data_IF_344011337671
#
_entry.id   IF_344011337671
#
_cell.length_a   1.000
_cell.length_b   1.000
_cell.length_c   1.000
_cell.angle_alpha   90.00
_cell.angle_beta   90.00
_cell.angle_gamma   90.00
#
_symmetry.space_group_name_H-M   'P 1'
#
loop_
_entity.id
_entity.type
_entity.pdbx_description
1 polymer ?
#
# COMPACT_ATOMS: atom_id res chain seq x y z
N UNK A 1 -0.41 19.86 11.33
CA UNK A 1 0.71 18.72 11.27
C UNK A 1 2.11 19.31 11.31
N UNK A 2 3.40 18.62 11.55
CA UNK A 2 4.54 18.96 11.54
C UNK A 2 5.38 17.99 10.45
N UNK A 3 5.87 18.80 9.87
CA UNK A 3 6.29 18.17 8.46
C UNK A 3 8.08 18.08 8.27
N UNK A 4 8.71 17.14 7.69
CA UNK A 4 10.24 17.38 7.94
C UNK A 4 10.70 18.38 7.41
N UNK A 5 11.90 18.66 7.98
CA UNK A 5 12.90 19.77 7.70
C UNK A 5 13.51 19.18 6.49
N UNK A 6 13.89 18.77 6.17
CA UNK A 6 14.25 18.10 4.61
C UNK A 6 13.44 18.44 3.36
N UNK A 7 12.11 18.99 3.41
CA UNK A 7 11.45 19.87 2.76
C UNK A 7 10.99 20.95 2.56
N UNK A 8 11.89 21.94 3.66
CA UNK A 8 11.67 23.13 3.94
C UNK A 8 11.65 23.78 2.69
N UNK A 9 10.97 24.79 2.58
CA UNK A 9 10.98 25.15 0.78
C UNK A 9 11.67 26.47 1.04
N UNK A 10 12.76 26.93 0.59
CA UNK A 10 13.28 28.14 0.30
C UNK A 10 12.48 29.31 -0.17
N UNK A 11 12.60 30.22 0.44
CA UNK A 11 11.72 31.74 0.00
C UNK A 11 12.19 32.08 -1.38
N UNK A 12 11.36 32.51 -2.16
CA UNK A 12 11.30 32.78 -3.99
C UNK A 12 12.59 33.60 -4.02
N UNK A 13 13.38 33.31 -4.93
CA UNK A 13 15.02 34.06 -5.13
C UNK A 13 14.38 35.29 -5.89
N UNK A 14 15.00 36.46 -5.87
CA UNK A 14 14.62 37.68 -6.48
C UNK A 14 14.24 37.29 -7.99
N UNK A 15 14.97 36.61 -8.76
CA UNK A 15 14.17 36.21 -10.23
C UNK A 15 13.55 35.33 -10.52
N UNK A 16 13.08 34.44 -9.61
CA UNK A 16 11.60 33.84 -9.61
C UNK A 16 10.91 35.19 -9.58
N UNK A 17 10.72 36.05 -8.37
CA UNK A 17 9.54 37.00 -7.98
C UNK A 17 9.49 37.78 -9.25
N UNK A 18 10.74 37.90 -10.11
CA UNK A 18 10.88 39.08 -11.50
C UNK A 18 10.00 38.40 -12.41
N UNK A 19 10.42 37.00 -12.81
CA UNK A 19 9.52 36.18 -13.88
C UNK A 19 8.26 36.04 -13.32
N UNK A 20 7.65 36.19 -12.22
CA UNK A 20 6.39 35.74 -12.17
C UNK A 20 5.43 37.33 -12.51
N UNK A 21 6.23 38.44 -12.17
CA UNK A 21 6.15 39.60 -12.28
C UNK A 21 5.80 39.95 -13.83
N UNK A 22 6.75 39.63 -14.34
CA UNK A 22 6.76 39.19 -16.09
C UNK A 22 5.60 38.51 -16.59
N UNK A 23 4.96 37.76 -15.73
CA UNK A 23 4.19 36.83 -16.60
C UNK A 23 2.79 37.19 -16.14
N UNK A 24 2.87 37.61 -15.08
CA UNK A 24 1.33 38.85 -14.17
C UNK A 24 1.36 39.91 -15.64
N UNK A 25 1.99 40.32 -16.37
CA UNK A 25 1.57 41.22 -16.76
C UNK A 25 1.69 40.99 -18.44
N UNK A 26 1.65 39.38 -18.58
CA UNK A 26 1.18 38.73 -19.90
C UNK A 26 2.51 38.39 -20.93
N UNK A 27 3.81 38.97 -20.15
CA UNK A 27 5.26 38.60 -20.74
C UNK A 27 5.89 37.71 -20.25
N UNK A 28 5.85 36.79 -21.05
CA UNK A 28 6.88 35.67 -20.90
C UNK A 28 8.04 36.12 -20.89
N UNK A 29 9.42 35.47 -20.30
CA UNK A 29 10.48 35.74 -20.21
C UNK A 29 11.22 34.62 -21.06
N UNK A 30 12.17 35.22 -21.62
CA UNK A 30 13.34 34.23 -22.78
C UNK A 30 13.86 33.22 -22.18
N UNK A 31 14.01 32.30 -22.35
CA UNK A 31 15.09 31.35 -21.59
C UNK A 31 16.09 30.76 -21.90
N UNK A 32 17.07 32.14 -21.59
CA UNK A 32 18.30 31.65 -22.40
C UNK A 32 19.00 30.01 -22.35
N UNK A 33 18.86 29.70 -20.92
CA UNK A 33 19.23 28.34 -20.76
C UNK A 33 18.32 26.87 -21.11
N UNK A 34 17.54 27.30 -21.56
CA UNK A 34 16.46 26.11 -22.20
C UNK A 34 16.86 25.03 -22.93
N UNK A 35 17.39 24.23 -22.10
CA UNK A 35 18.35 22.87 -22.40
C UNK A 35 17.56 21.74 -22.67
N UNK A 36 16.51 21.91 -22.55
CA UNK A 36 15.90 20.98 -23.00
C UNK A 36 15.71 20.69 -24.33
N UNK A 37 16.19 19.29 -24.49
CA UNK A 37 16.56 18.99 -26.35
C UNK A 37 15.26 18.72 -27.37
N UNK A 38 13.64 18.50 -26.66
CA UNK A 38 12.91 18.07 -26.96
C UNK A 38 12.01 19.93 -27.40
N UNK A 39 12.50 20.71 -26.98
CA UNK A 39 12.02 22.00 -27.65
C UNK A 39 12.46 22.51 -29.02
N UNK A 40 13.58 22.04 -28.65
CA UNK A 40 14.13 22.67 -30.09
C UNK A 40 14.18 21.62 -31.25
N UNK A 41 13.77 20.47 -31.23
CA UNK A 41 13.14 19.41 -32.21
C UNK A 41 14.38 18.60 -32.17
N UNK A 42 14.87 18.45 -31.44
CA UNK A 42 16.31 17.56 -31.45
C UNK A 42 16.01 15.51 -30.76
N UNK A 43 14.75 15.50 -30.80
CA UNK A 43 13.75 14.36 -30.06
C UNK A 43 13.73 13.47 -31.15
N UNK A 44 14.31 12.18 -30.57
CA UNK A 44 14.16 10.84 -31.04
C UNK A 44 12.62 11.34 -32.10
N UNK A 45 12.67 10.70 -33.34
CA UNK A 45 11.47 10.04 -33.63
C UNK A 45 10.75 9.18 -33.21
N UNK A 46 10.73 8.24 -32.02
CA UNK A 46 10.32 7.38 -31.21
C UNK A 46 9.67 8.30 -30.32
N UNK A 47 9.69 9.39 -29.72
CA UNK A 47 9.72 9.70 -28.60
C UNK A 47 9.72 11.45 -29.09
N UNK A 48 8.92 12.07 -29.77
CA UNK A 48 8.36 13.00 -30.55
C UNK A 48 7.73 13.78 -29.94
N UNK A 49 7.68 13.63 -28.34
CA UNK A 49 6.45 15.38 -27.68
C UNK A 49 7.55 15.73 -27.10
N UNK A 50 7.34 17.01 -26.82
CA UNK A 50 7.64 17.89 -25.80
C UNK A 50 7.65 17.48 -24.51
N UNK A 51 9.12 17.57 -23.73
CA UNK A 51 9.09 17.13 -22.38
C UNK A 51 8.87 18.44 -21.78
N UNK A 52 7.65 18.23 -20.67
CA UNK A 52 7.02 18.91 -20.06
C UNK A 52 7.11 18.71 -18.58
N UNK A 53 7.88 19.20 -17.62
CA UNK A 53 7.54 18.71 -16.30
C UNK A 53 6.61 19.25 -15.88
N UNK A 54 5.89 17.79 -15.06
CA UNK A 54 4.89 17.92 -14.60
C UNK A 54 5.51 17.23 -12.56
N UNK A 55 5.64 17.49 -11.76
CA UNK A 55 6.15 16.58 -10.92
C UNK A 55 5.31 15.52 -9.92
N UNK A 56 3.99 16.22 -10.76
CA UNK A 56 2.96 15.29 -9.76
C UNK A 56 2.72 13.84 -10.93
N UNK A 57 3.46 14.16 -11.89
CA UNK A 57 3.21 13.16 -13.28
C UNK A 57 2.28 14.04 -14.13
N UNK A 58 2.14 13.30 -15.45
CA UNK A 58 0.95 13.76 -16.83
C UNK A 58 -0.28 13.93 -16.16
N UNK A 59 -0.39 15.56 -16.59
CA UNK A 59 -1.99 16.44 -16.20
C UNK A 59 -3.09 14.87 -16.95
N UNK A 60 -3.16 14.51 -18.06
CA UNK A 60 -4.03 13.80 -18.83
C UNK A 60 -3.73 12.60 -17.89
N UNK A 61 -3.14 12.05 -17.43
CA UNK A 61 -2.99 10.54 -17.01
C UNK A 61 -3.51 10.89 -15.44
N UNK A 62 -3.06 11.94 -14.54
CA UNK A 62 -3.93 12.24 -13.60
C UNK A 62 -5.79 12.57 -13.48
N UNK A 63 -5.96 13.07 -14.81
CA UNK A 63 -7.57 13.34 -14.86
C UNK A 63 -7.89 11.88 -15.79
N UNK A 64 -7.55 11.21 -16.50
CA UNK A 64 -8.01 9.53 -16.47
C UNK A 64 -8.15 9.31 -15.39
N UNK A 65 -7.39 9.04 -14.12
CA UNK A 65 -7.08 8.14 -13.16
C UNK A 65 -7.85 8.95 -11.87
N UNK A 66 -8.18 10.41 -12.22
CA UNK A 66 -9.57 11.00 -10.96
C UNK A 66 -10.10 10.24 -11.75
N UNK A 67 -10.74 10.77 -12.70
CA UNK A 67 -12.14 10.15 -13.50
C UNK A 67 -12.36 8.51 -13.32
N UNK A 68 -11.76 7.56 -12.77
CA UNK A 68 -11.44 6.35 -12.41
C UNK A 68 -11.72 5.70 -11.29
N UNK A 69 -11.59 6.98 -10.34
CA UNK A 69 -11.08 7.45 -8.66
C UNK A 69 -12.71 8.03 -8.53
N UNK A 70 -13.55 6.90 -7.34
CA UNK A 70 -14.92 7.41 -6.53
C UNK A 70 -14.77 8.54 -6.04
N UNK A 71 -15.37 9.12 -5.52
CA UNK A 71 -15.76 9.94 -4.49
C UNK A 71 -15.02 11.71 -4.98
N UNK A 72 -15.05 12.08 -6.08
CA UNK A 72 -14.72 13.12 -6.57
C UNK A 72 -12.70 13.66 -6.35
N UNK A 73 -12.01 13.07 -6.99
CA UNK A 73 -10.75 12.93 -6.85
C UNK A 73 -10.65 14.05 -7.19
N UNK A 74 -9.85 15.10 -6.92
CA UNK A 74 -9.11 16.22 -7.68
C UNK A 74 -8.04 16.03 -8.43
N UNK A 75 -7.98 16.38 -9.73
CA UNK A 75 -6.48 15.94 -10.43
C UNK A 75 -5.38 16.44 -9.40
N UNK A 76 -5.27 17.57 -8.80
CA UNK A 76 -4.56 18.28 -8.08
C UNK A 76 -4.05 17.31 -6.99
N UNK A 77 -4.84 16.45 -6.23
CA UNK A 77 -4.61 15.68 -4.96
C UNK A 77 -4.15 14.32 -5.69
N UNK A 78 -3.58 13.84 -7.06
CA UNK A 78 -3.10 13.06 -7.02
C UNK A 78 -1.64 12.83 -7.69
N UNK A 79 -0.46 12.16 -6.93
CA UNK A 79 0.83 12.05 -7.47
C UNK A 79 0.27 10.70 -8.42
N UNK A 80 1.41 10.48 -9.46
CA UNK A 80 1.76 9.21 -10.59
C UNK A 80 3.64 8.82 -9.60
N UNK A 81 3.44 8.25 -9.41
CA UNK A 81 4.67 6.79 -9.43
C UNK A 81 4.96 5.77 -9.42
N UNK A 82 6.01 5.11 -9.51
CA UNK A 82 6.81 3.55 -10.22
C UNK A 82 5.80 2.77 -9.39
N UNK A 83 5.59 3.32 -7.97
CA UNK A 83 5.09 2.32 -7.21
C UNK A 83 4.68 2.76 -5.33
N UNK A 84 3.89 1.59 -4.63
CA UNK A 84 3.52 2.29 -3.56
C UNK A 84 4.69 2.34 -2.40
N UNK A 85 5.84 1.52 -2.51
CA UNK A 85 6.82 1.28 -2.11
C UNK A 85 7.69 2.70 -2.26
N UNK A 86 7.61 3.84 -3.34
CA UNK A 86 8.25 4.81 -3.70
C UNK A 86 7.15 5.39 -3.07
N UNK A 87 5.95 5.52 -2.77
CA UNK A 87 5.11 6.54 -1.94
C UNK A 87 5.51 6.16 -0.50
N UNK A 88 6.03 4.84 0.11
CA UNK A 88 6.14 5.13 1.44
C UNK A 88 7.50 5.95 1.78
N UNK A 89 8.44 6.13 0.89
CA UNK A 89 9.54 6.25 0.71
C UNK A 89 9.59 8.08 0.62
N UNK A 90 8.66 8.74 -0.11
CA UNK A 90 8.31 9.35 -0.05
C UNK A 90 7.65 10.62 1.29
N UNK A 91 6.89 9.65 1.42
CA UNK A 91 5.69 10.38 2.40
C UNK A 91 7.06 10.62 3.80
N UNK A 92 7.91 9.53 4.02
CA UNK A 92 9.00 9.11 5.32
C UNK A 92 9.70 10.31 4.86
N UNK A 93 9.61 11.09 3.91
CA UNK A 93 10.67 12.09 3.72
C UNK A 93 9.84 13.59 4.21
N UNK A 94 8.70 13.56 3.54
CA UNK A 94 7.79 14.36 3.93
C UNK A 94 7.25 14.48 5.31
N UNK A 95 7.21 13.77 6.36
CA UNK A 95 6.88 13.73 7.49
C UNK A 95 7.60 13.49 8.58
N UNK A 96 9.02 12.94 8.44
CA UNK A 96 9.59 12.34 9.23
C UNK A 96 11.05 13.16 9.41
N UNK A 97 11.78 13.68 10.25
CA UNK A 97 13.12 14.02 10.09
C UNK A 97 13.87 12.58 10.58
N UNK A 98 15.63 12.80 10.62
CA UNK A 98 15.76 11.54 11.24
C UNK A 98 15.53 10.97 12.73
N UNK A 99 15.07 9.64 12.89
CA UNK A 99 14.76 9.59 14.13
C UNK A 99 13.41 9.83 14.63
N UNK A 100 12.69 10.37 13.60
CA UNK A 100 11.54 10.28 14.17
C UNK A 100 10.65 9.24 13.36
N UNK A 101 9.52 8.70 13.74
CA UNK A 101 8.97 7.41 14.04
C UNK A 101 7.39 7.34 13.21
N UNK A 102 7.39 6.23 12.71
CA UNK A 102 5.63 5.66 12.40
C UNK A 102 5.21 4.61 12.93
N UNK A 103 3.75 4.47 12.99
CA UNK A 103 3.37 3.36 13.32
C UNK A 103 3.16 2.48 12.36
N UNK A 104 2.99 1.29 12.07
CA UNK A 104 3.22 0.21 11.19
C UNK A 104 1.72 -1.12 11.75
N UNK A 105 1.69 -2.16 11.53
CA UNK A 105 0.71 -2.92 11.95
C UNK A 105 1.51 -4.35 11.99
N UNK A 106 1.15 -4.95 13.17
CA UNK A 106 1.59 -6.16 13.42
C UNK A 106 0.48 -7.10 13.78
N UNK A 107 0.10 -8.69 12.84
CA UNK A 107 0.79 -8.85 11.72
C UNK A 107 0.71 -8.07 10.74
N UNK A 108 1.81 -7.71 9.36
CA UNK A 108 1.76 -6.70 8.31
C UNK A 108 2.89 -6.87 7.40
N UNK A 109 2.93 -5.92 6.45
CA UNK A 109 4.34 -6.16 5.39
C UNK A 109 5.22 -5.44 5.87
N UNK A 110 6.08 -6.41 5.48
CA UNK A 110 7.77 -6.21 6.26
C UNK A 110 8.50 -5.09 5.26
N UNK A 111 7.75 -5.06 4.38
CA UNK A 111 8.94 -3.92 3.20
C UNK A 111 8.43 -2.33 4.13
N UNK A 112 7.56 -2.39 4.72
CA UNK A 112 7.60 -0.98 5.35
C UNK A 112 8.64 -0.89 6.38
N UNK A 113 9.10 -1.98 7.62
CA UNK A 113 9.55 -1.87 8.08
C UNK A 113 11.00 -1.41 7.53
N UNK A 114 11.37 -2.20 5.98
CA UNK A 114 12.94 -1.96 5.18
C UNK A 114 12.98 -0.56 4.81
N UNK A 115 11.49 -0.37 4.76
CA UNK A 115 11.69 1.32 3.62
C UNK A 115 12.15 1.89 4.83
N UNK A 116 11.60 2.00 5.96
CA UNK A 116 11.60 3.21 7.37
C UNK A 116 13.01 3.09 7.75
N UNK A 117 13.16 2.36 7.74
CA UNK A 117 15.22 1.94 7.90
C UNK A 117 15.68 2.64 6.81
N UNK A 118 15.58 2.84 5.38
CA UNK A 118 16.27 3.43 4.37
C UNK A 118 16.67 4.76 4.64
N UNK A 119 14.98 4.99 5.20
CA UNK A 119 14.69 6.91 5.49
C UNK A 119 15.49 7.13 6.70
N UNK A 120 16.26 6.41 7.35
CA UNK A 120 16.24 6.48 8.72
C UNK A 120 14.84 7.01 10.13
N UNK A 121 13.95 6.34 9.67
CA UNK A 121 13.14 6.52 10.20
C UNK A 121 12.45 5.09 10.80
N UNK A 122 11.81 5.19 12.33
CA UNK A 122 11.71 4.28 13.18
C UNK A 122 10.48 4.00 13.35
N UNK A 123 10.35 2.35 12.82
CA UNK A 123 9.29 2.00 12.34
C UNK A 123 8.59 1.37 14.23
N UNK A 124 7.77 1.91 14.39
CA UNK A 124 6.87 1.25 15.77
C UNK A 124 5.50 0.95 15.22
N UNK A 125 5.24 -0.41 16.22
CA UNK A 125 4.35 -1.55 16.04
C UNK A 125 2.98 -1.35 16.73
N UNK A 126 1.87 -1.22 16.04
CA UNK A 126 0.44 -1.85 17.17
C UNK A 126 0.20 -3.17 16.61
N UNK A 127 -0.51 -3.58 17.32
CA UNK A 127 -1.11 -4.85 16.97
C UNK A 127 -2.56 -5.03 16.07
N UNK A 128 -2.14 -6.15 15.80
CA UNK A 128 -3.85 -6.77 14.98
C UNK A 128 -4.13 -7.65 16.41
N UNK A 129 -5.06 -7.95 16.35
CA UNK A 129 -5.83 -8.90 17.28
C UNK A 129 -6.66 -9.91 17.30
N UNK A 130 -6.56 -11.29 17.09
CA UNK A 130 -7.67 -12.05 16.34
C UNK A 130 -8.10 -12.67 17.35
N UNK A 131 -9.40 -12.61 17.51
CA UNK A 131 -10.99 -13.68 18.15
C UNK A 131 -11.90 -13.79 17.19
N UNK A 132 -11.50 -14.41 16.17
CA UNK A 132 -12.73 -14.88 15.15
C UNK A 132 -12.84 -14.10 13.95
N UNK A 133 -12.15 -12.96 13.85
CA UNK A 133 -11.86 -12.28 13.09
C UNK A 133 -10.78 -11.24 13.57
N UNK A 134 -10.06 -10.56 12.95
CA UNK A 134 -9.18 -9.35 13.30
C UNK A 134 -9.13 -8.54 13.35
N UNK A 135 -8.81 -7.75 14.08
CA UNK A 135 -9.19 -6.11 14.86
C UNK A 135 -7.76 -5.42 15.10
N UNK A 136 -7.88 -3.83 15.25
CA UNK A 136 -6.92 -3.23 15.40
C UNK A 136 -7.13 -2.61 16.73
N UNK A 137 -6.27 -2.80 17.80
CA UNK A 137 -5.98 -2.27 18.89
C UNK A 137 -5.65 -0.55 19.29
N UNK A 138 -6.66 -0.07 19.16
CA UNK A 138 -6.84 1.14 19.17
C UNK A 138 -6.10 1.68 19.90
N UNK A 139 -6.26 1.11 21.01
CA UNK A 139 -6.37 1.76 22.26
C UNK A 139 -4.74 0.99 22.85
N UNK A 140 -3.66 0.53 22.12
CA UNK A 140 -2.51 0.46 22.34
C UNK A 140 -1.77 1.67 21.32
N UNK A 141 -2.67 1.66 20.19
CA UNK A 141 -1.92 3.36 19.10
C UNK A 141 -1.92 4.21 20.24
N UNK A 142 -2.87 5.00 21.07
CA UNK A 142 -3.29 5.62 22.21
C UNK A 142 -2.11 5.34 22.97
N UNK A 143 -1.54 4.29 23.51
CA UNK A 143 -0.52 4.69 24.04
C UNK A 143 0.74 4.52 23.72
N UNK A 144 1.01 4.04 23.05
CA UNK A 144 2.26 4.13 21.69
C UNK A 144 2.34 6.37 21.89
N UNK A 145 1.42 6.63 21.26
CA UNK A 145 1.09 7.83 21.28
C UNK A 145 1.22 9.06 22.09
N UNK A 146 0.93 8.10 23.38
CA UNK A 146 1.09 8.64 24.38
C UNK A 146 2.65 8.93 25.48
N UNK A 147 3.59 7.85 25.14
CA UNK A 147 4.49 7.64 25.51
C UNK A 147 5.31 8.50 25.65
N UNK A 148 6.15 8.88 26.26
CA UNK A 148 7.56 10.08 26.60
C UNK A 148 8.20 10.04 25.18
N UNK A 149 8.34 9.25 23.98
CA UNK A 149 8.50 9.14 22.72
C UNK A 149 7.49 9.84 21.63
N UNK A 150 5.75 9.40 21.92
CA UNK A 150 4.97 9.56 20.96
C UNK A 150 4.88 10.76 20.50
N UNK A 151 5.56 11.53 20.55
CA UNK A 151 5.95 13.12 20.34
C UNK A 151 6.98 12.94 18.79
N UNK A 152 7.51 11.99 18.96
CA UNK A 152 8.74 11.74 17.38
C UNK A 152 7.36 11.00 16.33
N UNK A 153 6.27 10.12 16.45
CA UNK A 153 5.69 9.45 15.46
C UNK A 153 4.84 10.60 14.62
N UNK A 154 5.14 10.43 13.57
CA UNK A 154 4.44 11.51 12.87
C UNK A 154 3.47 11.05 11.98
N UNK A 155 3.24 9.54 11.36
CA UNK A 155 2.24 8.71 10.47
C UNK A 155 2.12 7.39 10.93
N UNK A 156 0.77 7.20 11.15
CA UNK A 156 -0.08 6.16 11.31
C UNK A 156 -0.02 5.20 9.84
N UNK A 157 0.56 4.33 9.71
CA UNK A 157 0.44 3.41 8.14
C UNK A 157 -0.23 2.22 8.62
N UNK A 158 -1.55 2.28 7.78
CA UNK A 158 -2.45 2.07 8.17
C UNK A 158 -2.85 0.82 6.29
N UNK A 159 -3.12 -0.70 6.89
CA UNK A 159 -3.24 -1.82 5.10
C UNK A 159 -4.34 -1.78 5.28
N UNK A 160 -4.85 -1.58 4.02
CA UNK A 160 -6.58 -1.64 4.10
C UNK A 160 -7.26 -2.73 2.90
N UNK A 161 -7.23 -4.26 2.58
CA UNK A 161 -7.31 -5.09 3.66
C UNK A 161 -5.96 -5.07 3.85
N UNK A 162 -5.40 -5.10 5.22
CA UNK A 162 -4.34 -5.60 5.71
C UNK A 162 -3.35 -7.17 4.95
N UNK A 163 -2.20 -6.81 4.68
CA UNK A 163 -1.47 -8.31 4.35
C UNK A 163 -0.47 -8.23 5.57
N UNK A 164 -0.72 -10.06 5.80
CA UNK A 164 -0.78 -10.96 5.48
C UNK A 164 -2.51 -11.41 5.19
N UNK A 165 -3.59 -10.65 6.84
CA UNK A 165 -4.04 -10.68 7.19
C UNK A 165 -5.39 -11.33 6.65
N UNK A 166 -5.40 -10.58 5.66
CA UNK A 166 -6.81 -10.08 4.68
C UNK A 166 -7.86 -9.15 5.52
N UNK A 167 -7.17 -8.33 6.67
CA UNK A 167 -8.60 -7.94 7.55
C UNK A 167 -8.95 -6.26 6.75
N UNK A 168 -10.17 -6.19 7.03
CA UNK A 168 -10.43 -4.71 6.69
C UNK A 168 -10.44 -4.13 7.92
N UNK A 169 -10.51 -2.69 7.70
CA UNK A 169 -10.15 -2.24 9.28
C UNK A 169 -12.06 -1.74 9.60
N UNK A 170 -12.11 -2.20 10.50
CA UNK A 170 -14.03 -2.15 10.48
C UNK A 170 -14.24 -0.20 10.63
N UNK A 171 -15.96 -0.25 10.81
CA UNK A 171 -15.99 1.53 10.76
C UNK A 171 -15.56 1.97 12.13
N UNK A 172 -15.76 1.30 13.31
CA UNK A 172 -15.62 1.84 14.61
C UNK A 172 -14.20 2.34 14.72
N UNK A 173 -13.41 1.63 14.31
CA UNK A 173 -12.35 1.65 14.00
C UNK A 173 -11.09 2.82 13.46
N UNK A 174 -12.22 2.94 12.21
CA UNK A 174 -11.44 3.79 11.74
C UNK A 174 -11.78 4.94 12.03
N UNK A 175 -13.68 5.19 12.81
CA UNK A 175 -13.65 6.48 13.24
C UNK A 175 -12.60 6.87 14.77
N UNK A 176 -12.00 5.89 15.35
CA UNK A 176 -11.48 5.90 16.20
C UNK A 176 -9.78 6.17 15.96
N UNK A 177 -9.07 5.93 14.55
CA UNK A 177 -7.84 6.05 13.85
C UNK A 177 -8.18 7.41 13.74
N UNK A 178 -8.86 7.90 13.14
CA UNK A 178 -9.09 9.12 12.49
C UNK A 178 -9.09 10.26 13.88
N UNK A 179 -10.10 10.21 14.61
CA UNK A 179 -9.88 10.79 15.98
C UNK A 179 -8.68 10.77 16.62
N UNK A 180 -7.69 9.95 17.08
CA UNK A 180 -6.53 9.57 17.54
C UNK A 180 -5.74 10.52 17.01
N UNK A 181 -5.40 10.59 15.19
CA UNK A 181 -4.50 11.00 14.50
C UNK A 181 -4.39 12.48 14.19
N UNK A 182 -5.98 12.72 14.66
CA UNK A 182 -6.13 14.24 14.85
C UNK A 182 -5.76 14.85 15.88
N UNK A 183 -6.09 14.26 16.97
CA UNK A 183 -5.79 14.82 18.30
C UNK A 183 -4.41 14.29 18.74
N UNK A 184 -3.57 13.69 18.04
CA UNK A 184 -2.37 13.90 17.96
C UNK A 184 -1.17 14.81 17.20
N UNK A 185 -2.07 14.91 16.31
CA UNK A 185 -1.14 15.56 14.79
C UNK A 185 -0.69 14.95 14.01
N UNK A 186 -0.72 13.17 13.75
CA UNK A 186 -0.47 12.39 13.10
C UNK A 186 -1.16 12.36 12.01
N UNK A 187 -0.20 12.43 10.84
CA UNK A 187 -0.79 12.03 9.44
C UNK A 187 -1.36 10.51 9.46
N UNK A 188 -2.03 9.74 8.36
CA UNK A 188 -2.93 8.51 7.89
C UNK A 188 -2.38 8.51 6.47
N UNK A 189 -1.55 7.06 6.62
CA UNK A 189 -0.75 6.69 5.55
C UNK A 189 -1.36 5.29 4.83
N UNK A 190 -2.39 5.02 4.17
CA UNK A 190 -3.65 4.46 3.47
C UNK A 190 -3.08 3.48 2.92
N UNK A 191 -2.42 2.29 2.63
CA UNK A 191 -2.39 1.16 1.76
C UNK A 191 -3.35 0.64 1.59
N UNK A 192 -4.07 1.02 0.76
CA UNK A 192 -5.51 -0.08 -0.27
C UNK A 192 -4.94 -0.33 -1.17
N UNK A 193 -3.89 -1.03 -1.95
CA UNK A 193 -3.89 -2.01 -3.35
C UNK A 193 -4.93 -3.01 -3.25
N UNK A 194 -5.42 -3.41 -2.10
CA UNK A 194 -5.91 -4.71 -2.26
C UNK A 194 -7.74 -4.60 -1.56
N UNK A 195 -7.80 -3.34 -1.88
CA UNK A 195 -9.56 -3.10 -1.18
C UNK A 195 -10.20 -3.36 -2.20
N UNK A 196 -10.44 -3.63 -3.59
CA UNK A 196 -11.34 -4.12 -4.02
C UNK A 196 -10.94 -5.80 -4.06
N UNK A 197 -10.61 -6.58 -3.44
CA UNK A 197 -10.51 -7.69 -3.59
C UNK A 197 -11.19 -8.26 -2.19
N UNK A 198 -13.23 -7.96 -2.01
CA UNK A 198 -13.45 -8.78 -1.17
C UNK A 198 -13.62 -10.13 -1.38
N UNK A 199 -13.39 -11.09 0.13
CA UNK A 199 -13.27 -12.32 0.10
C UNK A 199 -14.77 -12.51 0.84
N UNK A 200 -15.11 -11.79 2.10
CA UNK A 200 -16.14 -11.51 2.98
C UNK A 200 -16.73 -10.31 3.15
N UNK A 201 -17.51 -9.66 2.36
CA UNK A 201 -17.84 -8.49 2.63
C UNK A 201 -18.98 -8.26 3.48
N UNK A 202 -18.97 -7.12 4.17
CA UNK A 202 -19.87 -6.43 5.68
C UNK A 202 -20.27 -4.81 5.08
N UNK A 203 -20.77 -4.59 6.05
CA UNK A 203 -21.50 -3.03 5.71
C UNK A 203 -21.00 -2.32 6.46
N UNK A 204 -20.51 -0.86 6.15
CA UNK A 204 -19.72 0.21 5.93
C UNK A 204 -18.41 0.11 5.88
N UNK A 205 -18.13 -0.93 5.04
CA UNK A 205 -16.44 -0.99 4.87
C UNK A 205 -16.06 0.23 3.81
N UNK A 206 -15.49 1.19 3.97
CA UNK A 206 -14.67 2.15 3.30
C UNK A 206 -13.55 2.39 3.40
N UNK A 207 -12.78 3.09 2.35
CA UNK A 207 -11.41 3.56 2.00
C UNK A 207 -11.19 4.74 2.62
N UNK A 208 -9.79 5.00 3.34
CA UNK A 208 -9.12 5.94 3.62
C UNK A 208 -8.95 7.02 2.64
N UNK A 209 -9.17 6.98 1.28
CA UNK A 209 -8.91 7.68 -0.04
C UNK A 209 -10.29 8.88 0.12
N UNK A 210 -9.98 10.14 0.36
CA UNK A 210 -10.63 11.08 0.37
C UNK A 210 -11.04 11.64 1.70
N UNK A 211 -10.82 11.34 2.92
CA UNK A 211 -10.83 11.39 4.10
C UNK A 211 -10.61 12.67 4.57
N UNK A 212 -11.48 13.64 5.28
CA UNK A 212 -11.49 15.14 5.44
C UNK A 212 -11.22 15.41 6.85
N UNK A 213 -11.39 14.24 7.65
CA UNK A 213 -10.80 14.73 9.08
C UNK A 213 -9.80 14.82 9.49
N UNK A 214 -8.62 14.22 8.68
CA UNK A 214 -7.02 14.40 9.46
C UNK A 214 -6.46 14.15 7.86
N UNK A 215 -4.94 14.71 7.84
CA UNK A 215 -4.09 14.44 6.45
C UNK A 215 -3.84 13.07 6.58
N UNK A 216 -4.30 12.91 5.29
CA UNK A 216 -4.06 11.23 4.65
C UNK A 216 -3.83 11.45 3.36
N UNK A 217 -2.99 10.24 3.29
CA UNK A 217 -2.52 10.18 1.84
C UNK A 217 -2.81 8.39 1.54
N UNK A 218 -3.44 8.39 0.78
CA UNK A 218 -4.07 6.99 0.44
C UNK A 218 -3.24 6.71 -0.80
N UNK A 219 -2.86 5.04 -0.74
CA UNK A 219 -2.12 4.40 -1.73
C UNK A 219 -2.49 3.76 -2.44
N UNK A 220 -2.43 3.47 -3.56
CA UNK A 220 -3.16 2.23 -4.70
C UNK A 220 -2.12 2.74 -6.03
N UNK A 221 -2.46 1.19 -6.74
CA UNK A 221 -1.93 1.17 -8.02
C UNK A 221 -2.05 -0.27 -8.67
N UNK A 222 -1.40 0.10 -9.98
CA UNK A 222 -1.94 -1.37 -11.00
C UNK A 222 -1.18 -2.59 -10.72
N UNK A 223 -0.13 -2.79 -9.59
CA UNK A 223 0.08 -3.89 -9.05
C UNK A 223 -0.87 -4.91 -8.96
N UNK A 224 -1.74 -4.29 -8.20
CA UNK A 224 -3.42 -5.27 -7.75
C UNK A 224 -4.09 -5.13 -8.66
N UNK A 225 -4.84 -3.63 -9.00
CA UNK A 225 -5.93 -3.93 -9.92
C UNK A 225 -6.09 -4.71 -11.27
N UNK A 226 -4.47 -4.07 -11.78
CA UNK A 226 -4.55 -4.87 -13.07
C UNK A 226 -3.67 -6.80 -13.24
N UNK A 227 -3.43 -6.73 -11.69
CA UNK A 227 -2.64 -8.33 -11.37
C UNK A 227 -1.32 -7.94 -12.54
N UNK A 228 -0.88 -6.86 -12.74
CA UNK A 228 0.37 -6.94 -13.56
C UNK A 228 1.66 -5.90 -12.51
N UNK A 229 2.44 -6.49 -11.43
CA UNK A 229 3.49 -6.40 -11.15
C UNK A 229 4.49 -5.51 -11.42
N UNK A 230 4.26 -5.43 -12.86
CA UNK A 230 5.67 -4.83 -13.69
C UNK A 230 5.08 -3.88 -14.52
N UNK A 231 3.62 -3.54 -14.37
CA UNK A 231 2.99 -2.10 -15.06
C UNK A 231 4.12 -1.08 -14.16
N UNK A 232 4.47 -1.25 -13.23
CA UNK A 232 4.84 0.34 -11.89
C UNK A 232 4.57 1.51 -12.01
N UNK A 233 2.86 1.42 -11.71
CA UNK A 233 2.36 2.87 -11.95
C UNK A 233 1.98 2.49 -10.19
N UNK A 234 1.91 3.37 -9.38
CA UNK A 234 0.95 3.55 -8.42
C UNK A 234 0.72 4.80 -8.28
N UNK A 235 -0.05 5.33 -7.16
CA UNK A 235 -0.18 6.79 -6.79
C UNK A 235 -0.48 6.97 -5.23
N UNK A 236 -0.21 8.35 -5.07
CA UNK A 236 -0.59 8.99 -3.78
C UNK A 236 -2.14 9.66 -4.05
N UNK A 237 -2.78 9.53 -3.29
CA UNK A 237 -4.45 10.52 -3.24
C UNK A 237 -4.13 11.26 -1.97
N UNK A 238 -4.14 12.77 -1.93
CA UNK A 238 -3.64 13.61 -0.61
C UNK A 238 -5.16 13.85 -0.22
N UNK A 239 -5.65 13.70 1.06
CA UNK A 239 -6.69 14.29 1.32
C UNK A 239 -6.61 15.07 2.92
N UNK A 240 -7.47 15.67 3.50
CA UNK A 240 -7.76 16.08 4.86
C UNK A 240 -7.84 17.53 5.00
N UNK A 241 -7.98 17.77 6.23
CA UNK A 241 -8.07 19.97 6.40
C UNK A 241 -7.37 20.40 5.45
N UNK A 242 -8.61 21.28 4.73
CA UNK A 242 -7.54 22.75 3.68
C UNK A 242 -6.23 22.59 3.64
N UNK A 243 -5.85 23.49 5.49
CA UNK A 243 -4.44 24.29 5.12
C UNK A 243 -3.17 22.99 5.42
N UNK A 244 -3.84 21.70 5.93
CA UNK A 244 -2.72 20.57 6.15
C UNK A 244 -2.34 20.14 4.82
N UNK A 245 -3.71 19.89 3.80
CA UNK A 245 -3.40 19.52 2.55
C UNK A 245 -2.41 20.22 1.74
N UNK A 246 -2.49 21.80 1.63
CA UNK A 246 -1.99 22.85 0.86
C UNK A 246 -0.82 22.43 1.36
N UNK A 247 -0.28 22.64 2.79
CA UNK A 247 1.12 22.54 2.60
C UNK A 247 1.72 21.40 2.41
N UNK A 248 0.92 20.35 2.83
CA UNK A 248 1.59 18.66 2.31
C UNK A 248 1.50 18.82 0.86
N UNK A 249 0.94 19.05 -0.10
CA UNK A 249 1.35 19.43 -1.64
C UNK A 249 2.22 20.06 -1.88
N UNK A 250 2.44 21.40 -1.36
CA UNK A 250 3.57 22.11 -1.44
C UNK A 250 5.01 21.36 -1.37
N UNK A 251 5.21 20.82 -0.32
CA UNK A 251 6.03 20.24 0.48
C UNK A 251 7.04 19.00 -0.88
N UNK A 252 5.42 18.06 -0.88
CA UNK A 252 5.11 16.42 -1.66
C UNK A 252 5.44 17.21 -3.14
N UNK A 253 5.45 18.53 -3.82
CA UNK A 253 5.79 18.59 -5.08
C UNK A 253 7.47 19.22 -5.44
N UNK A 254 7.80 19.29 -4.06
CA UNK A 254 9.50 19.45 -4.16
C UNK A 254 10.18 18.34 -4.14
N UNK A 255 9.74 17.21 -3.17
CA UNK A 255 10.11 15.60 -3.68
C UNK A 255 10.26 15.71 -4.73
N UNK A 256 8.71 15.88 -5.32
CA UNK A 256 8.39 15.07 -6.34
C UNK A 256 9.13 15.62 -7.62
N UNK A 257 9.31 16.55 -7.81
CA UNK A 257 10.44 17.44 -8.77
C UNK A 257 11.73 16.98 -8.84
N UNK A 258 12.31 16.66 -7.31
CA UNK A 258 13.52 16.13 -7.12
C UNK A 258 13.92 14.21 -7.71
N UNK A 259 12.62 14.17 -8.27
CA UNK A 259 12.52 12.95 -8.43
C UNK A 259 12.30 12.43 -9.72
N UNK A 260 12.24 13.91 -10.27
CA UNK A 260 11.31 14.24 -12.06
C UNK A 260 10.24 13.45 -12.42
N UNK A 261 9.23 13.80 -13.00
CA UNK A 261 8.19 13.18 -13.59
C UNK A 261 7.84 11.68 -13.68
N UNK A 262 7.21 10.87 -13.89
CA UNK A 262 6.71 9.84 -14.39
C UNK A 262 7.42 9.84 -15.96
N UNK A 263 7.75 8.57 -16.69
CA UNK A 263 8.02 8.39 -17.68
C UNK A 263 6.57 8.63 -18.49
N UNK A 264 6.89 9.82 -19.77
CA UNK A 264 5.82 9.71 -20.76
C UNK A 264 5.14 8.26 -21.18
N UNK A 265 6.13 7.49 -21.88
CA UNK A 265 6.16 5.77 -22.25
C UNK A 265 5.22 5.48 -21.54
N UNK A 266 4.74 5.47 -19.75
CA UNK A 266 4.10 4.97 -18.88
C UNK A 266 2.75 5.69 -18.48
N UNK A 267 2.88 7.53 -18.87
CA UNK A 267 1.80 7.63 -18.80
C UNK A 267 0.78 7.29 -19.82
N UNK A 268 1.45 7.44 -21.20
CA UNK A 268 0.36 7.13 -22.16
C UNK A 268 -0.33 5.68 -22.19
N UNK A 269 0.40 4.78 -21.31
CA UNK A 269 -0.43 3.41 -20.73
C UNK A 269 -1.17 3.40 -20.32
N UNK A 270 -1.67 4.78 -18.90
CA UNK A 270 -2.64 5.11 -18.25
C UNK A 270 -3.95 4.55 -18.72
N UNK A 271 -4.56 5.57 -19.36
CA UNK A 271 -5.61 5.69 -19.78
C UNK A 271 -6.26 4.30 -20.12
N UNK A 272 -5.40 3.34 -21.01
CA UNK A 272 -6.03 2.39 -21.80
C UNK A 272 -6.23 1.20 -20.22
N UNK A 273 -4.89 1.50 -19.65
CA UNK A 273 -4.66 0.52 -18.82
C UNK A 273 -6.19 0.58 -17.73
N UNK A 274 -6.37 1.56 -17.12
CA UNK A 274 -7.61 2.02 -16.39
C UNK A 274 -8.71 1.26 -16.72
N UNK A 275 -8.99 1.77 -18.08
CA UNK A 275 -10.20 1.38 -18.94
C UNK A 275 -10.32 -0.84 -18.86
N UNK A 276 -9.14 -1.46 -18.63
CA UNK A 276 -8.88 -2.52 -18.19
C UNK A 276 -9.20 -2.86 -17.22
N UNK A 277 -9.30 -2.28 -16.22
CA UNK A 277 -9.31 -2.36 -14.60
C UNK A 277 -10.69 -3.22 -14.09
N UNK A 278 -11.55 -3.01 -14.95
CA UNK A 278 -12.80 -3.53 -14.21
C UNK A 278 -12.80 -4.93 -14.49
N UNK A 279 -12.56 -5.25 -15.50
CA UNK A 279 -12.79 -7.04 -16.13
C UNK A 279 -11.43 -7.78 -15.40
N UNK A 280 -10.36 -6.83 -15.30
CA UNK A 280 -9.22 -8.14 -14.55
C UNK A 280 -9.57 -8.11 -13.05
N UNK A 281 -9.84 -6.49 -12.49
CA UNK A 281 -10.81 -6.94 -10.91
C UNK A 281 -11.75 -8.35 -10.55
N UNK A 282 -12.62 -8.27 -11.40
CA UNK A 282 -13.30 -9.21 -11.75
C UNK A 282 -13.12 -10.68 -11.74
N UNK A 283 -12.02 -10.74 -12.71
CA UNK A 283 -11.55 -12.28 -13.48
C UNK A 283 -10.90 -12.39 -11.98
N UNK A 284 -9.73 -11.95 -11.20
CA UNK A 284 -9.13 -12.09 -10.22
C UNK A 284 -10.28 -12.34 -8.56
N UNK A 285 -11.01 -11.60 -8.69
CA UNK A 285 -11.55 -11.84 -7.49
C UNK A 285 -12.94 -13.12 -7.32
N UNK A 286 -13.08 -13.15 -9.06
CA UNK A 286 -13.71 -14.76 -9.21
C UNK A 286 -12.96 -15.88 -8.85
N UNK A 287 -11.71 -15.56 -9.18
CA UNK A 287 -10.71 -16.75 -8.96
C UNK A 287 -10.63 -16.95 -7.26
N UNK A 288 -10.47 -16.02 -6.49
CA UNK A 288 -10.02 -16.22 -5.40
C UNK A 288 -11.25 -16.27 -4.22
N UNK A 289 -12.43 -15.82 -4.77
CA UNK A 289 -13.70 -16.63 -4.06
C UNK A 289 -13.83 -18.07 -4.30
N UNK A 290 -13.65 -18.30 -5.37
CA UNK A 290 -13.87 -19.56 -5.72
C UNK A 290 -12.53 -20.50 -5.25
N UNK A 291 -11.36 -20.03 -4.77
CA UNK A 291 -10.43 -21.34 -4.30
C UNK A 291 -11.09 -20.77 -2.83
N UNK A 292 -11.31 -19.92 -2.07
CA UNK A 292 -11.27 -19.74 -1.17
C UNK A 292 -12.52 -20.46 -1.13
N UNK A 293 -13.92 -20.52 -1.50
CA UNK A 293 -14.76 -21.70 -1.51
C UNK A 293 -14.33 -23.14 -1.37
N UNK A 294 -13.35 -23.28 -2.22
CA UNK A 294 -12.84 -25.39 -2.06
C UNK A 294 -11.38 -25.44 -1.39
N UNK A 295 -11.21 -24.12 -0.44
CA UNK A 295 -10.47 -24.46 0.44
C UNK A 295 -10.99 -24.84 2.02
N UNK A 296 -12.26 -24.44 1.94
CA UNK A 296 -13.29 -24.95 3.01
C UNK A 296 -14.05 -25.45 3.01
N UNK A 297 -13.72 -26.34 1.79
CA UNK A 297 -14.69 -27.85 1.21
C UNK A 297 -13.49 -28.76 1.58
N UNK A 298 -12.16 -28.77 1.16
CA UNK A 298 -11.44 -29.33 1.33
C UNK A 298 -10.78 -29.84 2.61
N UNK A 299 -10.78 -28.13 3.85
CA UNK A 299 -10.27 -28.67 4.94
C UNK A 299 -11.64 -29.21 5.76
N UNK A 300 -12.69 -28.74 5.35
CA UNK A 300 -14.23 -30.01 6.05
C UNK A 300 -13.66 -31.20 5.91
N UNK A 301 -13.28 -31.58 4.30
CA UNK A 301 -13.31 -32.92 4.82
C UNK A 301 -12.12 -34.01 4.78
N UNK A 302 -11.58 -33.09 5.06
CA UNK A 302 -10.05 -33.47 5.64
C UNK A 302 -10.04 -34.30 7.09
N UNK A 303 -9.75 -35.58 7.01
CA UNK A 303 -9.88 -36.24 8.21
C UNK A 303 -9.29 -36.06 9.40
N UNK A 304 -8.44 -35.50 9.87
CA UNK A 304 -7.93 -35.02 10.73
C UNK A 304 -8.22 -33.82 10.98
N UNK A 305 -8.72 -33.12 10.69
CA UNK A 305 -9.24 -31.94 11.15
C UNK A 305 -8.44 -30.74 11.81
N UNK A 306 -7.07 -30.75 12.13
CA UNK A 306 -6.42 -30.06 12.53
C UNK A 306 -5.45 -28.91 12.15
N UNK A 307 -6.02 -28.47 10.57
CA UNK A 307 -5.86 -26.96 9.83
C UNK A 307 -7.03 -26.55 9.96
N UNK A 308 -7.05 -25.29 9.69
CA UNK A 308 -7.95 -24.43 9.20
C UNK A 308 -7.30 -23.08 9.07
N UNK A 309 -8.24 -21.83 8.57
CA UNK A 309 -7.84 -21.17 7.53
C UNK A 309 -8.59 -19.80 8.48
N UNK A 310 -7.69 -18.61 9.14
CA UNK A 310 -8.38 -17.50 9.58
C UNK A 310 -8.85 -17.07 8.65
N UNK A 311 -9.81 -16.04 9.29
CA UNK A 311 -11.20 -15.92 8.72
C UNK A 311 -10.00 -14.55 7.90
N UNK A 312 -10.48 -14.26 6.54
CA UNK A 312 -9.96 -13.08 5.43
C UNK A 312 -10.97 -12.54 5.01
N UNK A 313 -11.48 -11.22 4.85
CA UNK A 313 -11.81 -10.72 4.75
C UNK A 313 -12.03 -9.98 3.31
N UNK A 314 -10.66 -10.04 2.88
CA UNK A 314 -10.35 -9.45 1.52
C UNK A 314 -8.59 -9.75 1.08
N UNK A 315 -8.53 -9.36 -0.09
CA UNK A 315 -6.66 -9.77 -0.45
C UNK A 315 -6.88 -11.40 -1.50
N UNK A 316 -6.01 -11.31 -1.63
CA UNK A 316 -6.00 -12.91 -2.19
C UNK A 316 -4.70 -13.69 -2.19
N UNK A 317 -4.05 -13.50 -0.64
CA UNK A 317 -3.75 -14.67 0.30
C UNK A 317 -4.66 -15.16 1.63
N UNK A 318 -4.41 -16.39 1.89
CA UNK A 318 -4.86 -16.48 3.62
C UNK A 318 -3.92 -17.18 4.25
N UNK A 319 -4.20 -17.03 5.99
CA UNK A 319 -3.15 -17.74 6.16
C UNK A 319 -3.84 -18.92 7.31
N UNK A 320 -3.29 -20.52 6.75
CA UNK A 320 -3.59 -21.30 7.31
C UNK A 320 -2.84 -21.71 8.76
N UNK A 321 -3.83 -21.90 9.77
CA UNK A 321 -3.43 -22.48 10.76
C UNK A 321 -3.48 -23.98 11.04
N UNK A 322 -2.12 -24.51 11.66
CA UNK A 322 -1.98 -25.73 12.07
C UNK A 322 -1.53 -25.61 13.83
N UNK A 323 -1.75 -27.45 13.93
CA UNK A 323 -1.20 -27.44 15.44
C UNK A 323 0.51 -26.88 16.18
N UNK A 324 0.19 -26.11 16.65
CA UNK A 324 1.62 -24.96 16.61
C UNK A 324 2.95 -25.81 17.16
N UNK A 325 2.65 -26.93 17.43
CA UNK A 325 3.77 -28.12 17.77
C UNK A 325 4.47 -28.08 16.94
N UNK A 326 4.09 -28.02 15.86
CA UNK A 326 4.97 -28.20 14.29
C UNK A 326 5.77 -27.13 14.13
N UNK A 327 6.92 -27.70 13.87
CA UNK A 327 7.70 -26.34 13.44
C UNK A 327 7.66 -26.21 12.09
N UNK A 328 7.35 -24.19 11.77
CA UNK A 328 6.93 -24.00 10.32
C UNK A 328 8.01 -24.26 9.71
N UNK A 329 9.31 -24.20 10.01
CA UNK A 329 10.68 -24.52 8.65
C UNK A 329 10.57 -26.45 8.82
N UNK A 330 10.24 -27.30 9.77
CA UNK A 330 9.86 -28.52 9.90
C UNK A 330 8.83 -28.99 7.92
N UNK A 331 7.69 -27.99 8.68
CA UNK A 331 7.01 -28.41 7.57
C UNK A 331 7.52 -28.09 6.16
N UNK A 332 7.66 -26.85 5.85
CA UNK A 332 7.74 -26.22 5.00
C UNK A 332 9.51 -27.09 4.49
N UNK A 333 10.27 -27.31 5.13
CA UNK A 333 11.29 -28.23 4.83
C UNK A 333 10.76 -29.85 3.70
N UNK A 334 9.64 -30.28 4.71
CA UNK A 334 8.92 -31.54 4.39
C UNK A 334 8.58 -31.23 2.82
N UNK A 335 7.28 -30.76 2.90
CA UNK A 335 6.90 -30.09 1.68
C UNK A 335 8.01 -29.73 0.03
N UNK A 336 9.46 -29.12 0.73
CA UNK A 336 10.12 -29.16 -0.95
C UNK A 336 11.01 -30.81 -0.66
N UNK A 337 11.00 -31.53 0.32
CA UNK A 337 12.00 -32.61 -0.19
C UNK A 337 10.95 -33.68 -0.29
N UNK A 338 9.39 -33.54 -0.07
CA UNK A 338 8.44 -34.97 -0.25
C UNK A 338 7.67 -34.50 -1.52
N UNK A 339 7.53 -32.57 -2.05
CA UNK A 339 6.39 -32.59 -3.23
C UNK A 339 7.49 -31.38 -3.79
N UNK A 340 8.60 -31.09 -3.70
CA UNK A 340 9.54 -29.80 -4.73
C UNK A 340 8.33 -28.28 -4.27
N UNK A 341 7.58 -28.31 -3.28
CA UNK A 341 6.69 -27.56 -2.84
C UNK A 341 7.05 -26.40 -2.07
N UNK A 342 7.15 -25.14 -1.98
CA UNK A 342 7.34 -24.32 -1.12
C UNK A 342 6.63 -23.21 -0.10
N UNK A 343 6.61 -22.48 0.97
CA UNK A 343 5.37 -21.69 1.40
C UNK A 343 5.74 -20.79 2.37
N UNK A 344 5.19 -19.84 2.46
CA UNK A 344 5.78 -18.44 3.49
C UNK A 344 5.37 -18.70 4.91
N UNK A 345 6.14 -19.21 5.62
CA UNK A 345 5.89 -19.63 7.21
C UNK A 345 5.15 -17.91 7.44
N UNK A 346 4.77 -18.30 9.15
CA UNK A 346 4.01 -17.40 9.51
C UNK A 346 5.24 -16.20 10.28
N UNK A 347 6.40 -16.55 10.96
CA UNK A 347 7.06 -15.63 11.18
C UNK A 347 7.57 -15.06 10.09
N UNK A 348 7.60 -14.83 8.57
CA UNK A 348 7.85 -13.72 7.81
C UNK A 348 6.47 -12.21 7.79
N UNK A 349 5.53 -12.76 8.48
CA UNK A 349 4.73 -11.50 8.62
C UNK A 349 4.60 -11.36 9.92
N UNK A 350 5.54 -11.59 11.34
CA UNK A 350 5.45 -11.49 12.95
C UNK A 350 3.94 -11.98 13.30
N UNK A 351 4.08 -13.37 12.57
CA UNK A 351 2.82 -14.18 13.73
C UNK A 351 3.17 -14.67 15.45
N UNK A 352 2.35 -14.88 15.90
CA UNK A 352 3.17 -14.70 17.07
C UNK A 352 3.92 -16.47 17.60
N UNK A 353 3.45 -16.98 17.03
CA UNK A 353 3.73 -18.82 17.37
C UNK A 353 3.88 -19.43 16.21
N UNK A 354 4.48 -20.18 16.22
CA UNK A 354 4.87 -21.22 15.50
C UNK A 354 2.84 -21.62 14.79
N UNK A 355 2.78 -22.93 13.64
CA UNK A 355 1.84 -22.99 13.37
C UNK A 355 1.04 -22.09 11.99
N UNK A 356 1.71 -21.46 11.22
CA UNK A 356 0.87 -20.77 10.00
C UNK A 356 1.43 -20.98 8.89
N UNK A 357 0.70 -21.18 7.83
CA UNK A 357 1.47 -20.59 6.76
C UNK A 357 0.57 -19.51 5.79
N UNK A 358 1.33 -18.99 4.77
CA UNK A 358 0.73 -18.38 3.77
C UNK A 358 0.16 -18.96 2.60
N UNK A 359 -0.83 -19.12 2.06
CA UNK A 359 -1.69 -19.50 0.73
C UNK A 359 -2.14 -18.58 -0.20
N UNK A 360 -1.61 -18.52 -0.95
CA UNK A 360 -2.34 -17.64 -2.28
C UNK A 360 -3.72 -18.53 -2.99
N UNK A 361 -4.40 -17.77 -3.03
CA UNK A 361 -5.69 -17.73 -3.91
C UNK A 361 -5.85 -17.70 -5.45
N UNK A 362 -4.71 -17.81 -5.93
CA UNK A 362 -4.22 -17.02 -7.43
C UNK A 362 -4.46 -18.23 -8.18
N UNK A 363 -3.89 -19.24 -7.59
CA UNK A 363 -3.66 -20.38 -8.70
C UNK A 363 -4.72 -20.89 -9.46
N UNK A 364 -4.47 -21.79 -10.54
CA UNK A 364 -5.60 -22.31 -11.03
C UNK A 364 -6.37 -23.14 -10.39
N UNK A 365 -7.66 -23.33 -10.46
CA UNK A 365 -8.14 -23.96 -9.36
C UNK A 365 -8.11 -25.41 -8.89
N UNK A 366 -7.33 -26.28 -9.86
CA UNK A 366 -7.00 -27.77 -9.96
C UNK A 366 -5.71 -27.33 -9.24
N UNK A 367 -4.64 -27.01 -9.41
CA UNK A 367 -3.39 -26.61 -8.62
C UNK A 367 -3.54 -26.08 -7.79
N UNK A 368 -4.61 -25.21 -7.36
CA UNK A 368 -5.17 -24.92 -5.98
C UNK A 368 -5.08 -25.74 -5.11
N UNK A 369 -6.01 -26.16 -5.71
CA UNK A 369 -6.46 -28.02 -4.70
C UNK A 369 -5.66 -28.71 -4.49
N UNK A 370 -4.59 -29.07 -5.68
CA UNK A 370 -3.44 -30.09 -5.29
C UNK A 370 -2.42 -29.38 -4.10
N UNK A 371 -2.29 -28.09 -4.31
CA UNK A 371 -0.96 -27.41 -3.12
C UNK A 371 -1.88 -27.36 -2.28
N UNK A 372 -3.42 -27.26 -1.68
CA UNK A 372 -3.97 -27.58 -0.44
C UNK A 372 -3.68 -28.89 0.33
N UNK A 373 -3.89 -30.31 -0.66
CA UNK A 373 -3.88 -31.19 -0.41
C UNK A 373 -2.32 -31.51 -0.11
N UNK A 374 -1.55 -30.91 -0.94
CA UNK A 374 0.04 -31.21 -0.15
C UNK A 374 0.57 -30.54 1.19
N UNK A 375 -0.05 -29.37 1.59
CA UNK A 375 0.02 -28.71 2.80
C UNK A 375 -0.74 -29.86 3.59
N UNK A 376 -2.00 -29.99 3.97
CA UNK A 376 -2.54 -31.02 4.47
C UNK A 376 -1.71 -32.59 4.79
N UNK A 377 -1.50 -32.95 3.74
CA UNK A 377 -0.57 -34.37 4.25
C UNK A 377 0.75 -34.18 4.69
N UNK A 378 1.22 -33.03 4.14
CA UNK A 378 2.82 -32.73 5.24
C UNK A 378 2.60 -32.50 6.88
N UNK A 379 0.99 -31.70 7.73
CA UNK A 379 0.62 -31.58 8.83
C UNK A 379 0.85 -33.07 9.37
N UNK A 380 0.34 -33.95 8.71
CA UNK A 380 -0.35 -35.44 8.91
C UNK A 380 0.81 -36.00 9.17
N UNK A 381 1.89 -36.12 8.02
CA UNK A 381 3.47 -36.59 8.04
C UNK A 381 4.25 -36.36 9.57
N UNK A 382 4.00 -34.82 9.97
CA UNK A 382 4.72 -34.17 10.72
C UNK A 382 4.12 -34.69 12.16
N UNK A 383 2.68 -34.98 12.39
CA UNK A 383 2.37 -35.70 13.67
C UNK A 383 2.50 -36.89 14.12
N UNK A 384 2.31 -37.71 12.80
CA UNK A 384 2.83 -38.95 12.68
C UNK A 384 4.39 -39.45 13.47
N UNK A 385 4.78 -38.49 13.15
CA UNK A 385 6.41 -39.04 13.40
C UNK A 385 6.83 -38.55 15.57
N UNK A 386 5.52 -37.97 15.97
CA UNK A 386 5.85 -38.15 17.04
C UNK A 386 5.93 -39.23 18.22
N UNK A 387 5.70 -40.13 17.78
CA UNK A 387 6.41 -41.45 18.73
C UNK A 387 6.92 -42.02 18.76
#
# INVERSE_FOLDING_TARGET
MRFSHRVDISKPNPIALAERAMRARGATPIALNDSNPTHHGLAPHMLPEPYAADPRGQRYAREALAAYLDGGAGVDDLYLLSSTSQAYAWLMKLLCDAGDAVLAPKPGYPLIESIARLECVEPRFYQLRFDGSWTIDTAQIEQLLRDDTGHRIRALIVINPNNPTGSYVKPGEREQLVALCRAYDVAIIADEVFFDYALEPFEGNRRFSGERGVLTFALDGFSKTLAAPHAKVGWIRVSGPGDDVREATRRLDVIADDFLPMSELVARAVPPMLATAPDQLQRVRARTQGNLRRLHELLRADALGVVDVLRAEGGWNVLLRFPSVIDENELVLSLMEHAGASGQPGYFFDMPSNGYLALSLLAEPERFASNVRLVLGAVARALDVSD
#
